data_IF_955612547740
#
_entry.id   IF_955612547740
#
_cell.length_a   1.000
_cell.length_b   1.000
_cell.length_c   1.000
_cell.angle_alpha   90.00
_cell.angle_beta   90.00
_cell.angle_gamma   90.00
#
_symmetry.space_group_name_H-M   'P 1'
#
loop_
_entity.id
_entity.type
_entity.pdbx_description
1 polymer ?
#
# COMPACT_ATOMS: atom_id res chain seq x y z
N UNK A 1 -17.22 -17.61 -20.78
CA UNK A 1 -17.46 -17.21 -19.47
C UNK A 1 -18.22 -18.86 -19.48
N UNK A 2 -17.76 -19.86 -18.93
CA UNK A 2 -18.33 -20.80 -18.33
C UNK A 2 -18.12 -21.30 -16.96
N UNK A 3 -18.72 -20.46 -16.29
CA UNK A 3 -18.30 -20.92 -14.31
C UNK A 3 -18.15 -22.16 -14.14
N UNK A 4 -17.38 -23.15 -13.56
CA UNK A 4 -18.14 -24.31 -12.63
C UNK A 4 -18.55 -24.46 -11.47
N UNK A 5 -20.01 -25.01 -11.60
CA UNK A 5 -20.84 -24.40 -10.43
C UNK A 5 -20.50 -25.82 -9.89
N UNK A 6 -20.07 -25.71 -8.57
CA UNK A 6 -20.22 -26.79 -7.37
C UNK A 6 -21.22 -27.02 -6.68
N UNK A 7 -21.57 -28.31 -6.53
CA UNK A 7 -22.76 -29.55 -6.64
C UNK A 7 -23.54 -28.67 -5.48
N UNK A 8 -23.55 -27.30 -4.22
CA UNK A 8 -24.42 -27.00 -3.76
C UNK A 8 -24.59 -25.57 -4.13
N UNK A 9 -24.60 -25.23 -5.27
CA UNK A 9 -25.97 -24.09 -5.96
C UNK A 9 -25.35 -22.26 -5.31
N UNK A 10 -24.17 -22.72 -4.50
CA UNK A 10 -23.54 -21.06 -4.04
C UNK A 10 -22.69 -21.10 -5.12
N UNK A 11 -22.62 -19.39 -6.00
CA UNK A 11 -21.76 -19.06 -6.31
C UNK A 11 -20.45 -19.20 -5.38
N UNK A 12 -19.37 -19.81 -6.41
CA UNK A 12 -18.16 -19.75 -5.66
C UNK A 12 -17.83 -17.84 -5.68
N UNK A 13 -17.74 -17.37 -4.26
CA UNK A 13 -17.40 -16.00 -4.20
C UNK A 13 -15.72 -16.05 -4.92
N UNK A 14 -15.92 -15.72 -5.71
CA UNK A 14 -14.17 -15.61 -5.95
C UNK A 14 -13.47 -14.87 -4.97
N UNK A 15 -12.55 -15.28 -4.30
CA UNK A 15 -11.76 -15.30 -2.98
C UNK A 15 -10.33 -14.44 -3.43
N UNK A 16 -10.47 -13.25 -3.82
CA UNK A 16 -9.45 -12.54 -4.29
C UNK A 16 -8.62 -12.23 -3.22
N UNK A 17 -7.58 -12.96 -3.54
CA UNK A 17 -6.01 -12.92 -2.45
C UNK A 17 -5.96 -11.94 -1.83
N UNK A 18 -5.74 -11.26 -0.92
CA UNK A 18 -4.54 -10.31 -0.45
C UNK A 18 -2.72 -10.98 -0.23
N UNK A 19 -2.07 -10.47 -0.22
CA UNK A 19 -0.79 -10.19 -0.19
C UNK A 19 0.32 -9.53 1.18
N UNK A 20 0.76 -10.20 1.78
CA UNK A 20 1.50 -9.63 3.12
C UNK A 20 2.58 -9.67 2.88
N UNK A 21 3.43 -9.01 2.41
CA UNK A 21 5.14 -8.88 2.78
C UNK A 21 5.51 -8.75 3.89
N UNK A 22 5.92 -9.32 4.94
CA UNK A 22 6.63 -9.05 6.28
C UNK A 22 8.44 -8.83 5.90
N UNK A 23 8.56 -7.59 6.16
CA UNK A 23 9.87 -7.13 6.50
C UNK A 23 10.79 -6.81 7.95
N UNK A 24 9.85 -6.73 8.71
CA UNK A 24 10.25 -5.78 10.03
C UNK A 24 9.58 -7.38 11.06
N UNK A 25 8.51 -8.31 10.78
CA UNK A 25 7.69 -8.36 11.59
C UNK A 25 6.90 -7.81 12.15
N UNK A 26 6.01 -6.93 11.83
CA UNK A 26 5.32 -6.05 12.24
C UNK A 26 4.04 -6.65 11.75
N UNK A 27 3.99 -7.98 11.51
CA UNK A 27 2.19 -8.64 11.26
C UNK A 27 2.37 -9.31 11.75
N UNK A 28 3.29 -9.60 12.85
CA UNK A 28 3.41 -11.16 13.92
C UNK A 28 2.85 -10.41 14.79
N UNK A 29 2.20 -9.70 15.71
CA UNK A 29 1.50 -9.48 16.58
C UNK A 29 0.22 -8.77 16.21
N UNK A 30 -0.38 -8.87 14.83
CA UNK A 30 -1.05 -8.74 14.26
C UNK A 30 -2.65 -9.76 13.80
N UNK A 31 -4.13 -9.46 14.41
CA UNK A 31 -4.96 -11.02 14.37
C UNK A 31 -5.83 -10.46 12.74
N UNK A 32 -5.35 -9.49 11.94
CA UNK A 32 -6.62 -9.23 10.74
C UNK A 32 -6.40 -10.50 9.53
N UNK A 33 -5.03 -10.72 9.48
CA UNK A 33 -4.17 -11.98 8.65
C UNK A 33 -4.57 -13.24 9.54
N UNK A 34 -4.07 -13.19 10.65
CA UNK A 34 -4.48 -15.05 11.17
C UNK A 34 -5.91 -15.23 11.46
N UNK A 35 -6.06 -16.33 10.60
CA UNK A 35 -7.85 -17.10 10.66
C UNK A 35 -7.96 -17.18 12.16
N UNK A 36 -8.81 -15.95 12.24
CA UNK A 36 -9.78 -16.20 12.98
C UNK A 36 -11.21 -17.07 12.36
N UNK A 37 -11.96 -18.22 12.64
CA UNK A 37 -12.62 -18.89 12.34
C UNK A 37 -12.15 -20.32 11.60
N UNK A 38 -11.36 -21.04 12.37
CA UNK A 38 -11.76 -22.71 11.85
C UNK A 38 -13.14 -23.05 11.94
N UNK A 39 -13.82 -22.73 11.01
CA UNK A 39 -15.22 -23.56 10.77
C UNK A 39 -15.03 -24.19 9.69
N UNK A 40 -14.94 -26.03 10.05
CA UNK A 40 -14.94 -27.29 9.03
C UNK A 40 -13.52 -27.00 8.23
N UNK A 41 -12.70 -28.24 8.94
CA UNK A 41 -11.73 -29.05 8.14
C UNK A 41 -12.51 -29.56 6.83
N UNK A 42 -11.49 -29.12 5.62
CA UNK A 42 -11.19 -29.94 4.56
C UNK A 42 -10.27 -30.72 5.02
N UNK A 43 -10.23 -32.26 4.73
CA UNK A 43 -9.23 -33.26 5.05
C UNK A 43 -9.06 -33.55 4.04
N UNK A 44 -9.03 -33.02 2.68
CA UNK A 44 -8.17 -33.41 1.66
C UNK A 44 -6.96 -32.79 1.27
N UNK A 45 -6.76 -31.65 1.82
CA UNK A 45 -5.74 -30.73 1.55
C UNK A 45 -5.01 -29.91 2.77
N UNK A 46 -5.15 -30.02 3.62
CA UNK A 46 -4.35 -29.38 5.54
C UNK A 46 -4.08 -28.34 5.31
N UNK A 47 -4.86 -26.94 4.09
CA UNK A 47 -4.38 -25.89 4.60
C UNK A 47 -5.92 -25.06 4.90
N UNK A 48 -5.82 -24.29 6.09
CA UNK A 48 -7.20 -23.00 5.84
C UNK A 48 -6.97 -22.28 4.74
N UNK A 49 -8.01 -22.36 4.24
CA UNK A 49 -8.26 -21.36 2.89
C UNK A 49 -8.16 -19.95 2.91
N UNK A 50 -6.96 -19.90 3.37
CA UNK A 50 -6.14 -18.45 3.64
C UNK A 50 -6.61 -17.72 3.04
N UNK A 51 -7.55 -16.46 2.52
CA UNK A 51 -7.22 -15.19 1.90
C UNK A 51 -6.59 -14.28 1.58
N UNK A 52 -5.21 -14.60 2.38
CA UNK A 52 -3.93 -14.19 2.47
C UNK A 52 -2.59 -14.87 1.94
N UNK A 53 -1.69 -14.63 1.14
CA UNK A 53 -0.55 -14.93 0.84
C UNK A 53 0.60 -14.40 1.38
N UNK A 54 1.25 -15.17 1.94
CA UNK A 54 2.34 -14.64 2.75
C UNK A 54 3.83 -14.93 2.31
N UNK A 55 4.31 -13.73 2.54
CA UNK A 55 5.89 -13.41 1.77
C UNK A 55 6.84 -13.19 3.05
N UNK A 56 7.46 -14.52 3.28
CA UNK A 56 8.79 -13.79 4.94
C UNK A 56 9.61 -12.96 3.68
N UNK A 57 9.78 -12.04 3.83
CA UNK A 57 11.26 -11.15 3.93
C UNK A 57 11.95 -10.37 5.09
N UNK A 58 12.02 -10.82 6.29
CA UNK A 58 12.66 -10.49 7.51
C UNK A 58 14.00 -10.63 7.71
N UNK A 59 14.31 -11.70 6.77
CA UNK A 59 16.11 -12.00 6.39
C UNK A 59 16.86 -11.24 5.46
N UNK A 60 15.94 -10.52 5.18
CA UNK A 60 16.38 -9.52 3.85
C UNK A 60 17.84 -8.66 4.09
N UNK A 61 19.03 -8.43 4.36
CA UNK A 61 19.63 -7.23 4.94
C UNK A 61 19.92 -6.05 3.75
N UNK A 62 19.91 -5.24 4.54
CA UNK A 62 20.06 -3.96 3.47
C UNK A 62 18.82 -3.17 2.71
N UNK A 63 17.56 -3.95 3.77
CA UNK A 63 16.63 -3.20 3.13
C UNK A 63 16.00 -2.08 4.15
N UNK A 64 16.60 -2.16 5.41
CA UNK A 64 15.62 -1.13 6.22
C UNK A 64 16.32 0.58 6.39
N UNK A 65 14.96 0.92 5.53
CA UNK A 65 15.18 2.78 5.07
C UNK A 65 15.71 3.03 3.84
N UNK A 66 16.37 1.85 3.29
CA UNK A 66 16.46 1.72 1.96
C UNK A 66 17.04 0.28 1.40
N UNK A 67 17.23 0.54 0.36
CA UNK A 67 17.17 -0.73 -0.84
C UNK A 67 18.25 -1.38 -1.49
N UNK A 68 19.33 -1.90 -0.85
CA UNK A 68 20.57 -2.10 -2.17
C UNK A 68 20.47 -2.98 -3.04
N UNK A 69 21.13 -3.22 -3.79
CA UNK A 69 20.66 -3.96 -5.02
C UNK A 69 20.58 -5.29 -4.80
N UNK A 70 21.52 -5.76 -3.88
CA UNK A 70 21.36 -7.20 -3.23
C UNK A 70 19.87 -7.34 -2.91
N UNK A 71 19.70 -6.44 -1.74
CA UNK A 71 18.20 -6.30 -1.14
C UNK A 71 17.11 -6.54 -2.84
N UNK A 72 17.43 -5.29 -3.79
CA UNK A 72 16.35 -5.21 -4.33
C UNK A 72 16.22 -6.51 -5.07
N UNK A 73 17.68 -7.35 -5.62
CA UNK A 73 17.61 -8.35 -6.38
C UNK A 73 16.97 -9.77 -5.78
N UNK A 74 16.72 -9.92 -4.51
CA UNK A 74 16.33 -10.75 -3.71
C UNK A 74 14.85 -10.18 -3.54
N UNK A 75 14.43 -9.33 -3.25
CA UNK A 75 12.53 -8.99 -2.86
C UNK A 75 12.48 -8.66 -4.41
N UNK A 76 13.18 -8.61 -5.39
CA UNK A 76 12.53 -8.46 -6.99
C UNK A 76 12.36 -10.71 -7.18
N UNK A 77 12.98 -11.12 -6.88
CA UNK A 77 12.96 -12.63 -7.14
C UNK A 77 12.07 -13.36 -6.17
N UNK A 78 11.35 -12.79 -4.95
CA UNK A 78 10.43 -13.43 -4.10
C UNK A 78 8.98 -12.69 -4.37
N UNK A 79 9.28 -11.99 -4.71
CA UNK A 79 7.55 -11.13 -4.79
C UNK A 79 7.30 -11.37 -6.32
N UNK A 80 8.50 -12.01 -7.33
CA UNK A 80 7.74 -11.82 -8.66
C UNK A 80 6.33 -12.76 -8.77
N UNK A 81 5.91 -14.09 -7.73
CA UNK A 81 4.75 -14.27 -7.96
C UNK A 81 3.47 -13.49 -7.71
N UNK A 82 3.75 -12.37 -6.80
CA UNK A 82 2.56 -11.56 -6.58
C UNK A 82 2.25 -11.02 -8.05
N UNK A 83 0.79 -10.65 -7.88
CA UNK A 83 0.41 -10.03 -9.32
C UNK A 83 0.33 -8.47 -8.75
N UNK A 84 0.58 -7.56 -9.91
CA UNK A 84 0.19 -5.98 -9.63
C UNK A 84 -1.14 -6.06 -9.02
N UNK A 85 -2.29 -6.45 -9.85
CA UNK A 85 -3.67 -6.29 -9.68
C UNK A 85 -4.28 -7.34 -8.42
N UNK A 86 -3.61 -6.37 -7.33
CA UNK A 86 -4.23 -7.53 -6.11
C UNK A 86 -3.67 -5.91 -4.65
N UNK A 87 -4.40 -6.56 -3.43
CA UNK A 87 -3.77 -5.31 -1.97
C UNK A 87 -2.72 -6.61 -1.81
N UNK A 88 -1.97 -5.34 -1.67
CA UNK A 88 -0.69 -5.92 -0.94
C UNK A 88 -0.20 -5.13 0.54
N UNK A 89 0.21 -5.78 1.38
CA UNK A 89 0.38 -4.96 2.89
C UNK A 89 1.75 -5.05 2.93
N UNK A 90 2.89 -4.21 2.83
CA UNK A 90 4.18 -3.77 3.22
C UNK A 90 4.62 -3.48 4.46
N UNK A 91 4.35 -4.04 5.52
CA UNK A 91 4.67 -4.02 6.21
C UNK A 91 5.16 -2.23 7.14
N UNK A 92 6.24 -1.83 7.81
CA UNK A 92 6.46 -0.52 7.88
C UNK A 92 6.62 0.32 6.94
N UNK A 93 6.43 1.75 6.58
CA UNK A 93 6.54 2.95 6.16
C UNK A 93 8.33 2.99 6.06
N UNK A 94 9.54 2.06 6.75
CA UNK A 94 10.71 2.15 6.33
C UNK A 94 11.13 1.28 4.98
N UNK A 95 9.87 0.15 4.52
CA UNK A 95 9.92 -0.37 3.14
C UNK A 95 9.32 0.43 1.99
N UNK A 96 8.59 1.49 2.17
CA UNK A 96 7.68 1.84 1.63
C UNK A 96 8.31 1.57 -0.09
N UNK A 97 9.52 1.70 -0.21
CA UNK A 97 10.22 2.11 -1.87
C UNK A 97 9.86 0.73 -2.56
N UNK A 98 9.36 -0.64 -1.62
CA UNK A 98 8.67 -1.63 -2.31
C UNK A 98 7.35 -1.60 -3.27
N UNK A 99 6.57 -0.54 -3.35
CA UNK A 99 5.86 -0.08 -4.22
C UNK A 99 6.66 0.09 -4.89
N UNK A 100 7.30 0.91 -5.16
CA UNK A 100 8.16 1.20 -6.58
C UNK A 100 8.04 -0.58 -7.42
N UNK A 101 8.95 -1.68 -6.82
CA UNK A 101 8.69 -2.53 -7.38
C UNK A 101 7.56 -3.23 -7.90
N UNK A 102 6.55 -2.86 -7.60
CA UNK A 102 5.14 -3.29 -7.81
C UNK A 102 5.21 -2.02 -9.38
N UNK A 103 5.01 -1.00 -9.32
CA UNK A 103 4.75 0.22 -10.38
C UNK A 103 6.04 -0.15 -11.29
N UNK A 104 7.16 -0.58 -11.26
CA UNK A 104 7.61 -0.89 -12.49
C UNK A 104 7.39 -2.16 -13.55
N UNK A 105 6.53 -2.90 -12.73
CA UNK A 105 5.73 -4.00 -13.91
C UNK A 105 4.60 -3.48 -14.38
N UNK A 106 4.25 -2.29 -14.61
CA UNK A 106 3.20 -1.72 -15.02
C UNK A 106 3.45 -1.63 -16.24
N UNK A 107 2.99 -1.97 -17.32
CA UNK A 107 3.48 -2.04 -18.89
C UNK A 107 2.40 -0.99 -19.82
N UNK A 108 1.82 -0.24 -19.12
CA UNK A 108 0.87 0.45 -19.71
C UNK A 108 0.86 2.31 -19.01
N UNK A 109 0.36 3.31 -19.87
CA UNK A 109 0.50 4.45 -19.05
C UNK A 109 -0.45 4.08 -17.73
N UNK A 110 -0.08 4.88 -16.56
CA UNK A 110 -0.71 4.61 -15.76
C UNK A 110 -0.15 6.22 -14.22
N UNK A 111 -1.79 6.60 -13.66
CA UNK A 111 -1.33 7.36 -12.62
C UNK A 111 -0.55 6.73 -11.09
N UNK A 112 -0.55 7.24 -10.56
CA UNK A 112 0.04 6.98 -8.93
C UNK A 112 -1.14 7.73 -8.14
N UNK A 113 -2.02 7.56 -7.07
CA UNK A 113 -2.26 7.87 -6.09
C UNK A 113 -1.71 7.48 -4.88
N UNK A 114 -0.61 8.49 -4.58
CA UNK A 114 -0.40 8.24 -2.94
C UNK A 114 -1.04 8.85 -1.68
N UNK A 115 -1.49 8.07 -0.55
CA UNK A 115 -1.82 9.10 0.19
C UNK A 115 -1.22 8.67 1.47
N UNK A 116 -0.12 9.64 1.93
CA UNK A 116 1.00 9.92 2.63
C UNK A 116 1.09 11.11 3.68
N UNK A 117 1.48 10.84 4.45
CA UNK A 117 2.19 12.60 5.48
C UNK A 117 3.52 12.78 5.18
N UNK A 118 4.01 11.96 4.48
CA UNK A 118 5.70 12.18 3.83
C UNK A 118 5.20 12.11 2.26
N UNK A 119 5.98 13.49 1.71
CA UNK A 119 6.20 13.14 0.19
C UNK A 119 6.92 12.07 -0.97
N UNK A 120 7.79 11.50 -0.14
CA UNK A 120 8.39 10.35 -0.55
C UNK A 120 9.31 11.34 -1.60
N UNK A 121 9.39 12.28 -2.00
CA UNK A 121 10.22 13.16 -3.06
C UNK A 121 11.82 13.66 -2.76
N UNK A 122 11.97 12.82 -1.72
CA UNK A 122 13.65 13.44 -1.63
C UNK A 122 14.35 13.04 -1.86
N UNK A 123 16.01 13.70 -2.47
CA UNK A 123 16.90 13.01 -2.79
C UNK A 123 17.09 12.03 -1.85
N UNK A 124 17.93 11.22 -2.44
CA UNK A 124 18.62 10.09 -1.57
C UNK A 124 19.92 10.92 -0.80
N UNK A 125 19.23 10.89 0.58
CA UNK A 125 20.64 11.73 1.56
C UNK A 125 21.86 11.01 1.17
N UNK A 126 22.30 9.30 1.25
CA UNK A 126 22.44 9.08 1.09
C UNK A 126 23.76 8.68 -0.05
N UNK A 127 23.47 9.67 -1.16
CA UNK A 127 23.89 9.70 -2.55
C UNK A 127 24.52 9.08 -3.15
N UNK A 128 24.65 8.88 -4.21
CA UNK A 128 24.69 7.50 -5.17
C UNK A 128 23.68 7.26 -6.09
N UNK A 129 22.20 7.82 -5.63
CA UNK A 129 20.82 7.73 -5.99
C UNK A 129 20.35 6.36 -5.68
N UNK A 130 20.65 5.89 -4.44
CA UNK A 130 20.40 5.02 -3.44
C UNK A 130 18.39 5.29 -3.15
N UNK A 131 17.84 4.27 -3.36
CA UNK A 131 16.84 4.09 -3.51
C UNK A 131 16.23 3.69 -1.81
N UNK A 132 14.88 4.58 -1.40
CA UNK A 132 14.90 5.00 0.38
C UNK A 132 13.55 4.97 0.39
N UNK A 133 12.78 4.72 1.10
CA UNK A 133 11.76 4.79 2.03
C UNK A 133 11.44 6.75 1.62
N UNK A 134 12.11 7.20 1.77
CA UNK A 134 11.95 8.86 1.48
C UNK A 134 12.28 9.47 0.02
N UNK A 135 12.55 8.26 -0.95
CA UNK A 135 12.89 8.40 -1.77
C UNK A 135 12.23 8.27 -3.57
N UNK A 136 10.94 7.23 -2.88
CA UNK A 136 10.85 6.44 -4.22
C UNK A 136 10.19 6.82 -5.13
N UNK A 137 9.25 7.77 -4.37
CA UNK A 137 8.44 8.59 -5.63
C UNK A 137 9.29 9.03 -6.35
N UNK A 138 10.33 10.17 -5.89
CA UNK A 138 11.40 10.34 -7.36
C UNK A 138 12.13 9.97 -8.19
N UNK A 139 12.14 7.91 -7.44
CA UNK A 139 12.65 7.38 -8.74
C UNK A 139 11.99 6.34 -9.36
N UNK A 140 10.70 6.56 -9.23
CA UNK A 140 9.42 6.12 -10.36
C UNK A 140 9.48 7.38 -11.26
N UNK A 141 9.21 8.52 -10.79
CA UNK A 141 8.89 9.75 -11.43
C UNK A 141 10.75 10.12 -12.65
N UNK A 142 11.51 9.23 -12.05
CA UNK A 142 12.52 9.76 -12.85
C UNK A 142 12.90 8.45 -14.01
N UNK A 143 12.16 7.22 -13.59
CA UNK A 143 12.50 5.78 -13.69
C UNK A 143 11.65 5.42 -14.51
N UNK A 144 10.12 5.44 -14.31
CA UNK A 144 9.30 5.11 -14.93
C UNK A 144 8.24 5.64 -16.59
N UNK A 145 8.92 5.30 -17.55
CA UNK A 145 8.18 6.04 -18.45
C UNK A 145 6.47 6.08 -18.82
N UNK A 146 6.31 4.96 -18.26
CA UNK A 146 4.81 4.65 -18.01
C UNK A 146 3.99 5.86 -17.35
N UNK A 147 5.05 6.14 -16.04
CA UNK A 147 3.85 7.08 -14.59
C UNK A 147 3.96 8.38 -15.86
N UNK A 148 2.83 8.49 -16.12
CA UNK A 148 1.84 9.65 -16.39
C UNK A 148 1.41 10.96 -15.13
N UNK A 149 1.02 10.20 -14.19
CA UNK A 149 0.83 11.13 -13.04
C UNK A 149 1.10 10.90 -11.74
N UNK A 150 1.50 11.40 -11.25
CA UNK A 150 1.78 10.82 -9.22
C UNK A 150 0.80 12.28 -8.75
N UNK A 151 -0.37 11.81 -7.40
CA UNK A 151 -1.19 12.43 -7.21
C UNK A 151 -0.58 11.78 -5.88
N UNK A 152 -0.03 13.02 -5.03
CA UNK A 152 0.35 13.03 -3.75
C UNK A 152 -0.73 13.56 -3.09
N UNK A 153 -1.49 12.91 -1.25
CA UNK A 153 -2.61 12.90 -1.05
C UNK A 153 -1.90 13.43 0.67
N UNK A 154 -1.90 14.32 1.26
CA UNK A 154 -1.35 14.22 2.47
C UNK A 154 -0.26 15.01 2.61
N UNK A 155 0.59 15.28 2.27
CA UNK A 155 1.82 16.09 2.50
C UNK A 155 2.08 17.47 2.77
N UNK A 156 2.27 17.87 3.98
CA UNK A 156 2.49 19.24 3.94
C UNK A 156 3.03 20.66 3.12
N UNK A 157 2.79 21.58 2.58
CA UNK A 157 3.28 22.62 1.39
C UNK A 157 4.61 22.84 2.22
N UNK A 158 5.03 22.50 3.41
CA UNK A 158 6.97 22.93 3.92
C UNK A 158 7.70 21.30 2.74
N UNK A 159 6.89 19.95 2.81
CA UNK A 159 7.61 18.98 1.94
C UNK A 159 7.43 19.17 0.77
N UNK A 160 7.10 20.02 0.01
CA UNK A 160 7.39 20.60 -1.37
C UNK A 160 9.38 20.65 -1.31
N UNK A 161 10.28 19.55 -1.59
CA UNK A 161 11.45 19.47 -1.78
C UNK A 161 11.94 19.98 -3.08
N UNK A 162 12.58 21.05 -3.10
CA UNK A 162 13.08 21.97 -3.98
C UNK A 162 12.20 22.29 -4.98
N UNK A 163 12.41 23.69 -5.68
CA UNK A 163 12.17 24.17 -6.23
C UNK A 163 11.48 23.57 -7.58
N UNK A 164 11.90 22.51 -8.28
CA UNK A 164 12.33 21.66 -9.32
C UNK A 164 11.19 20.47 -9.27
N UNK A 165 10.55 19.99 -8.05
CA UNK A 165 9.37 19.05 -8.27
C UNK A 165 8.32 19.52 -8.22
N UNK A 166 7.96 21.22 -7.94
CA UNK A 166 6.91 21.80 -8.48
C UNK A 166 6.52 22.15 -9.38
N UNK A 167 8.05 22.46 -10.38
CA UNK A 167 7.69 22.44 -12.14
C UNK A 167 7.40 21.30 -12.90
N UNK A 168 7.46 20.03 -12.09
CA UNK A 168 7.02 19.13 -12.61
C UNK A 168 5.16 18.73 -12.93
N UNK A 169 4.96 19.33 -14.16
CA UNK A 169 3.62 19.08 -14.79
C UNK A 169 3.19 17.34 -13.96
N UNK A 170 3.90 16.34 -13.87
CA UNK A 170 2.92 14.99 -13.51
C UNK A 170 2.68 15.05 -12.42
N UNK A 171 3.23 16.12 -11.44
CA UNK A 171 2.87 16.23 -9.97
C UNK A 171 1.56 16.82 -9.99
N UNK A 172 0.58 16.19 -9.11
CA UNK A 172 -0.62 16.95 -8.25
C UNK A 172 -0.39 16.82 -6.91
N UNK A 173 -0.44 17.85 -6.26
CA UNK A 173 0.14 18.02 -4.77
C UNK A 173 -1.14 18.30 -4.10
N UNK A 174 -1.94 17.77 -3.33
CA UNK A 174 -2.82 18.25 -1.87
C UNK A 174 -2.87 17.46 -0.87
N UNK A 175 -2.87 18.78 0.18
CA UNK A 175 -2.55 18.76 1.30
C UNK A 175 -3.67 18.62 2.20
N UNK A 176 -3.60 17.56 3.17
CA UNK A 176 -4.69 16.98 4.36
C UNK A 176 -5.69 17.91 4.55
N UNK A 177 -5.32 19.31 4.83
CA UNK A 177 -7.08 20.36 4.71
C UNK A 177 -7.10 20.21 3.76
N UNK A 178 -6.69 20.03 2.10
CA UNK A 178 -7.17 20.83 0.62
C UNK A 178 -8.24 19.38 0.22
N UNK A 179 -7.68 18.63 0.74
CA UNK A 179 -8.22 17.30 0.43
C UNK A 179 -9.60 17.16 0.21
N UNK A 180 -10.55 17.15 1.17
CA UNK A 180 -11.98 17.50 1.21
C UNK A 180 -12.59 18.23 -0.18
N UNK A 181 -11.84 19.71 -0.46
CA UNK A 181 -12.07 20.30 -1.46
C UNK A 181 -11.35 20.47 -2.90
N UNK A 182 -10.65 18.95 -2.87
CA UNK A 182 -10.43 19.35 -4.08
C UNK A 182 -10.68 17.56 -4.55
N UNK A 183 -11.00 17.14 -3.93
CA UNK A 183 -12.11 15.76 -4.45
C UNK A 183 -12.13 15.82 -5.20
N UNK A 184 -13.27 16.40 -6.35
CA UNK A 184 -13.95 16.38 -7.36
C UNK A 184 -13.01 16.56 -8.93
N UNK A 185 -12.16 17.59 -8.42
CA UNK A 185 -10.32 17.71 -9.39
C UNK A 185 -9.97 16.57 -9.51
N UNK A 186 -9.57 16.28 -8.53
CA UNK A 186 -8.69 14.60 -7.92
C UNK A 186 -9.74 13.09 -8.51
N UNK A 187 -11.07 13.39 -8.64
CA UNK A 187 -11.78 12.54 -9.89
C UNK A 187 -11.46 12.18 -11.00
N UNK A 188 -11.93 13.48 -11.97
CA UNK A 188 -11.45 14.10 -12.75
C UNK A 188 -10.06 14.02 -13.49
N UNK A 189 -8.98 13.92 -12.46
CA UNK A 189 -7.39 13.74 -12.62
C UNK A 189 -7.08 12.29 -13.36
N UNK A 190 -7.87 11.48 -11.71
CA UNK A 190 -7.61 9.79 -11.72
C UNK A 190 -8.45 9.46 -12.73
N UNK A 191 -9.21 9.40 -13.73
CA UNK A 191 -10.61 9.40 -14.68
C UNK A 191 -8.97 9.16 -16.08
N UNK A 192 -8.11 10.00 -16.16
CA UNK A 192 -7.82 9.97 -17.61
C UNK A 192 -6.19 8.55 -17.60
N UNK A 193 -5.96 8.02 -16.47
CA UNK A 193 -5.06 6.63 -16.69
C UNK A 193 -5.27 5.97 -15.77
N UNK A 194 -5.12 4.26 -15.61
CA UNK A 194 -5.47 3.75 -14.54
C UNK A 194 -4.98 3.78 -13.67
N UNK A 195 -5.17 3.94 -12.63
CA UNK A 195 -4.30 4.38 -11.35
C UNK A 195 -3.95 3.88 -10.58
N UNK A 196 -2.83 3.28 -9.87
CA UNK A 196 -2.46 2.59 -8.85
C UNK A 196 -2.24 3.03 -7.54
N UNK A 197 -2.90 2.38 -6.68
CA UNK A 197 -3.29 3.10 -5.16
C UNK A 197 -1.79 2.97 -4.30
N UNK A 198 -1.39 3.94 -3.39
CA UNK A 198 -0.42 3.12 -2.25
C UNK A 198 -0.94 4.16 -1.17
N UNK A 199 -1.12 3.57 0.18
CA UNK A 199 -1.58 4.34 0.71
C UNK A 199 -0.45 3.72 2.27
N UNK A 200 0.46 5.20 2.90
CA UNK A 200 1.11 4.83 4.02
C UNK A 200 -0.14 5.31 5.02
N UNK A 201 0.15 4.66 6.31
CA UNK A 201 -0.81 4.22 7.35
C UNK A 201 -0.69 5.47 8.18
N UNK A 202 0.88 6.51 7.81
CA UNK A 202 1.11 7.84 9.08
C UNK A 202 0.19 9.17 7.94
N UNK A 203 -0.53 9.16 7.22
CA UNK A 203 -1.58 9.95 6.85
C UNK A 203 -2.98 10.02 7.95
N UNK A 204 -2.79 8.66 8.44
CA UNK A 204 -4.10 8.47 8.81
C UNK A 204 -3.67 8.96 10.73
N UNK A 205 -4.90 10.05 11.08
CA UNK A 205 -4.87 10.31 12.78
C UNK A 205 -4.47 9.10 13.16
N UNK A 206 -4.00 9.14 14.91
CA UNK A 206 -3.45 8.44 16.20
C UNK A 206 -4.49 7.51 16.30
N UNK A 207 -5.83 7.76 16.28
CA UNK A 207 -7.14 6.98 16.37
C UNK A 207 -7.17 5.84 15.57
N UNK A 208 -6.71 5.59 14.32
CA UNK A 208 -6.67 4.67 13.05
C UNK A 208 -6.01 4.22 13.16
N UNK A 209 -3.91 4.16 13.17
CA UNK A 209 -3.11 3.52 13.33
C UNK A 209 -1.80 4.15 14.28
N UNK A 210 -0.88 3.28 14.37
CA UNK A 210 -0.16 3.61 15.43
C UNK A 210 0.96 3.51 14.18
N UNK A 211 2.20 4.38 13.83
CA UNK A 211 3.82 4.22 12.95
C UNK A 211 4.77 4.41 13.55
N UNK A 212 5.91 4.11 12.76
CA UNK A 212 6.68 4.77 13.03
C UNK A 212 7.29 5.87 12.90
N UNK A 213 6.61 6.51 11.69
CA UNK A 213 6.87 8.14 11.61
C UNK A 213 6.03 9.08 12.22
N UNK A 214 6.04 10.31 11.99
CA UNK A 214 5.18 11.41 12.44
C UNK A 214 3.28 10.94 11.36
N UNK A 215 2.60 11.41 11.94
CA UNK A 215 1.24 11.11 11.54
C UNK A 215 0.64 11.98 11.50
N UNK A 216 -0.05 12.28 10.50
CA UNK A 216 -1.59 12.77 9.47
C UNK A 216 -2.32 13.27 10.36
N UNK A 217 -3.51 13.45 9.76
CA UNK A 217 -5.11 13.89 10.85
C UNK A 217 -6.04 13.34 9.94
N UNK A 218 -5.85 12.54 9.05
CA UNK A 218 -6.95 12.40 7.94
C UNK A 218 -7.23 11.08 8.74
N UNK A 219 -8.54 10.72 8.35
CA UNK A 219 -9.56 9.28 8.99
C UNK A 219 -9.59 8.57 7.81
N UNK A 220 -9.72 7.11 8.28
CA UNK A 220 -9.23 6.01 7.12
C UNK A 220 -10.79 6.19 5.75
N UNK A 221 -12.06 6.51 7.14
CA UNK A 221 -13.14 6.72 5.99
C UNK A 221 -13.25 7.95 4.99
N UNK A 222 -12.67 8.86 5.25
CA UNK A 222 -12.17 9.91 4.23
C UNK A 222 -11.78 9.45 2.85
N UNK A 223 -10.55 8.86 3.12
CA UNK A 223 -9.99 7.74 1.79
C UNK A 223 -10.86 6.89 1.01
N UNK A 224 -11.43 6.00 1.61
CA UNK A 224 -12.52 4.63 1.84
C UNK A 224 -13.85 5.54 0.63
N UNK A 225 -13.94 6.25 1.39
CA UNK A 225 -15.26 7.13 0.74
C UNK A 225 -14.96 8.17 -0.67
N UNK A 226 -13.28 8.47 -0.55
CA UNK A 226 -12.66 8.85 -2.11
C UNK A 226 -12.79 7.98 -3.38
N UNK A 227 -12.15 6.72 -2.72
CA UNK A 227 -11.96 5.87 -3.58
C UNK A 227 -12.45 4.93 -4.58
N UNK A 228 -14.10 5.15 -3.32
CA UNK A 228 -15.94 5.03 -4.14
C UNK A 228 -15.77 5.48 -5.19
N UNK A 229 -15.77 6.76 -4.36
CA UNK A 229 -16.47 8.17 -5.29
C UNK A 229 -15.51 8.33 -6.69
N UNK A 230 -13.85 7.85 -7.00
CA UNK A 230 -13.08 8.11 -8.11
C UNK A 230 -13.67 6.88 -8.87
N UNK A 231 -14.20 5.75 -8.17
CA UNK A 231 -14.06 4.71 -8.87
C UNK A 231 -15.89 5.00 -9.95
N UNK A 232 -16.62 5.48 -9.08
CA UNK A 232 -18.09 6.23 -9.65
C UNK A 232 -17.51 6.98 -10.71
N UNK A 233 -16.48 7.92 -10.83
CA UNK A 233 -16.24 8.97 -11.40
C UNK A 233 -15.45 8.42 -12.72
N UNK A 234 -15.20 7.27 -13.05
CA UNK A 234 -14.43 6.55 -14.02
C UNK A 234 -13.10 6.15 -13.65
N UNK A 235 -12.95 6.27 -12.61
CA UNK A 235 -11.19 5.61 -12.24
C UNK A 235 -11.15 4.30 -12.55
N UNK A 236 -10.45 3.41 -12.98
CA UNK A 236 -9.78 2.30 -13.11
C UNK A 236 -8.60 1.76 -12.36
N UNK A 237 -8.14 1.09 -11.20
CA UNK A 237 -7.71 0.66 -10.28
C UNK A 237 -6.92 -0.50 -10.95
N UNK A 238 -5.74 -0.32 -10.93
CA UNK A 238 -4.42 -1.31 -11.15
C UNK A 238 -4.26 -2.26 -10.35
N UNK A 239 -4.37 -1.65 -9.10
CA UNK A 239 -3.75 -2.42 -7.40
C UNK A 239 -4.00 -1.68 -6.89
N UNK A 240 -3.50 -1.64 -5.08
CA UNK A 240 -3.33 -1.20 -4.09
C UNK A 240 -2.24 -1.85 -3.10
N UNK A 241 -1.34 -0.79 -2.47
CA UNK A 241 -0.53 -1.38 -1.22
C UNK A 241 -0.90 -0.43 -0.43
N UNK A 242 -0.63 -0.85 0.99
CA UNK A 242 -0.56 -0.26 1.94
C UNK A 242 0.75 -1.12 3.35
N UNK A 243 1.60 0.24 3.65
CA UNK A 243 2.65 0.27 4.33
C UNK A 243 2.28 0.99 5.91
N UNK A 244 3.13 1.48 6.38
CA UNK A 244 3.00 2.45 7.69
C UNK A 244 2.51 1.05 9.10
N UNK A 245 3.39 0.21 9.34
CA UNK A 245 3.10 -0.44 9.94
C UNK A 245 3.75 0.00 11.32
N UNK A 246 3.73 -0.55 12.72
CA UNK A 246 4.20 0.12 14.10
C UNK A 246 5.15 -1.33 14.30
N UNK A 247 6.58 -0.88 13.98
CA UNK A 247 7.75 -2.13 14.44
C UNK A 247 7.40 -2.54 15.80
N UNK A 248 7.53 -3.86 16.30
CA UNK A 248 6.79 -4.70 17.61
C UNK A 248 8.96 -4.77 18.16
N UNK A 249 8.80 -4.61 19.38
CA UNK A 249 10.54 -4.93 20.05
C UNK A 249 10.18 -6.28 20.44
N UNK A 250 11.68 -7.54 19.72
CA UNK A 250 11.73 -8.29 19.68
C UNK A 250 11.45 -8.70 21.50
N UNK A 251 12.29 -7.39 22.49
CA UNK A 251 12.19 -7.62 24.07
C UNK A 251 10.85 -7.51 24.52
N UNK A 252 10.33 -8.29 25.09
CA UNK A 252 9.06 -8.40 25.71
C UNK A 252 7.51 -7.20 25.52
N UNK A 253 6.92 -8.16 26.44
CA UNK A 253 5.22 -7.64 25.72
C UNK A 253 5.45 -5.64 26.74
N UNK A 254 5.16 -4.74 25.79
CA UNK A 254 4.72 -3.43 26.03
C UNK A 254 3.45 -3.28 25.66
N UNK A 255 2.67 -2.62 27.07
CA UNK A 255 1.01 -2.59 26.49
C UNK A 255 0.76 -1.31 25.29
N UNK A 256 1.80 -0.51 24.85
CA UNK A 256 1.21 0.60 24.34
C UNK A 256 1.48 -0.36 22.93
N UNK A 257 2.58 -1.19 22.73
CA UNK A 257 2.81 -1.74 20.96
C UNK A 257 1.59 -2.94 21.26
N UNK A 258 1.71 -3.54 22.08
CA UNK A 258 -0.46 -4.50 21.96
C UNK A 258 -1.31 -3.33 21.07
N UNK A 259 -1.59 -2.14 21.87
CA UNK A 259 -2.61 -1.17 21.76
C UNK A 259 -2.66 -0.70 20.51
N UNK A 260 -1.51 -0.24 19.59
CA UNK A 260 -0.46 -0.27 18.55
C UNK A 260 -0.76 -1.38 17.53
N UNK A 261 -0.56 -2.60 17.53
CA UNK A 261 -0.84 -3.68 16.82
C UNK A 261 -2.67 -4.03 16.92
N UNK A 262 -2.77 -3.86 17.84
CA UNK A 262 -4.21 -4.36 18.18
C UNK A 262 -5.65 -3.00 16.97
N UNK A 263 -4.69 -1.64 16.60
CA UNK A 263 -5.34 -0.88 16.48
C UNK A 263 -5.16 -0.79 14.52
N UNK A 264 -4.10 -1.06 14.35
CA UNK A 264 -3.00 -1.05 13.30
C UNK A 264 -4.20 -2.74 12.67
N UNK A 265 -4.37 -3.62 13.30
CA UNK A 265 -4.74 -4.84 12.75
C UNK A 265 -6.53 -4.42 12.69
N UNK A 266 -6.80 -3.71 13.51
CA UNK A 266 -8.55 -2.98 13.12
C UNK A 266 -8.35 -2.37 12.03
N UNK A 267 -7.54 -1.48 11.21
CA UNK A 267 -7.81 -0.83 10.11
C UNK A 267 -6.92 -1.66 8.72
N UNK A 268 -6.39 -2.50 9.40
CA UNK A 268 -6.37 -3.43 8.12
C UNK A 268 -7.25 -4.01 7.69
N UNK A 269 -8.24 -4.75 8.65
CA UNK A 269 -9.32 -5.64 8.82
C UNK A 269 -10.69 -4.70 8.03
N UNK A 270 -10.27 -3.33 7.89
CA UNK A 270 -11.54 -2.50 7.01
C UNK A 270 -10.65 -2.22 6.00
N UNK A 271 -9.62 -2.14 5.43
CA UNK A 271 -9.20 -2.41 4.30
C UNK A 271 -8.91 -3.51 3.40
N UNK A 272 -8.74 -4.73 4.06
CA UNK A 272 -9.92 -5.91 3.88
C UNK A 272 -10.72 -5.97 2.98
N UNK A 273 -11.34 -5.46 4.11
CA UNK A 273 -12.86 -5.46 3.46
C UNK A 273 -13.43 -5.19 2.65
N UNK A 274 -12.75 -3.54 2.61
CA UNK A 274 -13.03 -3.14 1.46
C UNK A 274 -12.19 -3.39 -0.01
N UNK A 275 -11.54 -4.17 0.06
CA UNK A 275 -10.80 -4.82 -1.27
C UNK A 275 -11.72 -5.08 -2.20
N UNK A 276 -13.30 -5.64 -1.21
CA UNK A 276 -13.97 -6.09 -2.43
C UNK A 276 -14.68 -5.67 -2.73
N UNK A 277 -15.23 -4.08 -2.61
CA UNK A 277 -15.31 -2.45 -3.42
C UNK A 277 -14.66 -2.11 -4.85
N UNK A 278 -12.95 -2.98 -4.37
CA UNK A 278 -11.68 -1.83 -5.04
C UNK A 278 -11.55 -3.05 -6.27
N UNK A 279 -12.47 -3.64 -7.35
CA UNK A 279 -12.17 -4.19 -8.57
C UNK A 279 -10.88 -3.92 -9.20
N UNK A 280 -9.65 -5.21 -9.04
CA UNK A 280 -8.45 -4.29 -9.78
C UNK A 280 -8.36 -4.68 -11.64
N UNK A 281 -8.16 -4.02 -12.09
CA UNK A 281 -7.53 -4.44 -13.47
C UNK A 281 -6.39 -4.12 -14.27
N UNK A 282 -6.04 -5.04 -14.66
CA UNK A 282 -4.38 -4.35 -15.12
C UNK A 282 -4.44 -4.85 -16.29
#
# INVERSE_FOLDING_TARGET
>A
MSGIIDKKGKESVSKNPYYMISLSGAYDSQSFWKAKDIEETDNILNKPGLDCIYTDCTDILGSLYFCSDEAKTELEKRLAHIPVNALHFIDSGDYHYVSLLFLQRINQPFSLLLFDHHSDCMESAFGGGLLTCGSWVLHALENLPNLKKAVLVGPADEDKTAEQLLKDSRITWVTEAEFEQQKEALCKELSKWPVYISLDKDVLNKEEAVTDWSQGTMQLSQILCFLTDAKKSGAIFLGMDVCGEQKVSPEGFHLDEENGANLNSSTNEKIKFYQKDLTFSL
#
